data_IF_782793340674
#
_entry.id   IF_782793340674
#
_cell.length_a   1.000
_cell.length_b   1.000
_cell.length_c   1.000
_cell.angle_alpha   90.00
_cell.angle_beta   90.00
_cell.angle_gamma   90.00
#
_symmetry.space_group_name_H-M   'P 1'
#
loop_
_entity.id
_entity.type
_entity.pdbx_description
1 polymer ?
#
# COMPACT_ATOMS: atom_id res chain seq x y z
N UNK A 1 -28.81 18.93 12.44
CA UNK A 1 -27.89 18.76 11.27
C UNK A 1 -26.80 17.72 11.13
N UNK A 2 -27.57 16.74 11.97
CA UNK A 2 -26.47 15.30 11.84
C UNK A 2 -27.73 13.99 11.53
N UNK A 3 -28.95 14.16 11.12
CA UNK A 3 -30.29 13.01 10.50
C UNK A 3 -30.30 12.56 9.54
N UNK A 4 -29.30 13.01 8.66
CA UNK A 4 -29.47 12.25 7.24
C UNK A 4 -27.68 11.14 7.25
N UNK A 5 -27.38 10.59 8.13
CA UNK A 5 -26.22 10.07 8.28
C UNK A 5 -27.15 8.63 8.00
N UNK A 6 -27.97 8.43 7.53
CA UNK A 6 -28.75 7.30 6.63
C UNK A 6 -28.37 6.93 5.40
N UNK A 7 -28.14 7.96 4.26
CA UNK A 7 -27.83 7.82 2.98
C UNK A 7 -26.79 7.63 2.50
N UNK A 8 -25.64 7.45 3.67
CA UNK A 8 -24.05 7.52 3.37
C UNK A 8 -23.85 6.31 2.72
N UNK A 9 -24.29 4.95 2.45
CA UNK A 9 -23.86 3.67 1.95
C UNK A 9 -24.70 3.57 0.89
N UNK A 10 -25.79 3.84 0.93
CA UNK A 10 -26.99 3.14 -0.49
C UNK A 10 -26.60 3.40 -1.72
N UNK A 11 -25.69 4.17 -2.27
CA UNK A 11 -25.18 3.80 -3.49
C UNK A 11 -23.97 3.46 -4.05
N UNK A 12 -23.64 2.15 -3.07
CA UNK A 12 -22.22 1.73 -2.90
C UNK A 12 -22.55 0.36 -3.81
N UNK A 13 -23.05 -0.85 -3.77
CA UNK A 13 -23.16 -2.06 -3.74
C UNK A 13 -24.19 -2.56 -4.18
N UNK A 14 -25.76 -1.72 -4.33
CA UNK A 14 -27.20 -2.66 -3.47
C UNK A 14 -27.00 -3.29 -2.57
N UNK A 15 -26.40 -2.90 -1.62
CA UNK A 15 -26.07 -3.27 -0.06
C UNK A 15 -26.50 -2.03 1.00
N UNK A 16 -26.99 -1.97 2.29
CA UNK A 16 -27.49 -1.06 3.12
C UNK A 16 -25.97 -0.07 3.20
N UNK A 17 -26.26 0.89 3.95
CA UNK A 17 -25.96 2.54 4.17
C UNK A 17 -25.25 1.61 5.45
N UNK A 18 -23.75 2.31 5.08
CA UNK A 18 -22.53 2.03 6.66
C UNK A 18 -23.42 2.61 7.67
N UNK A 19 -22.97 2.07 8.67
CA UNK A 19 -23.43 2.46 9.90
C UNK A 19 -22.67 3.80 10.17
N UNK A 20 -22.96 4.85 11.02
CA UNK A 20 -21.70 6.21 11.41
C UNK A 20 -20.97 5.75 12.14
N UNK A 21 -21.02 4.37 12.86
CA UNK A 21 -19.49 3.98 13.88
C UNK A 21 -18.81 3.00 12.96
N UNK A 22 -18.87 2.47 11.66
CA UNK A 22 -18.24 1.50 11.05
C UNK A 22 -17.63 2.51 10.13
N UNK A 23 -18.25 3.60 9.79
CA UNK A 23 -17.47 4.50 8.14
C UNK A 23 -17.11 5.83 9.38
N UNK A 24 -16.95 5.68 11.21
CA UNK A 24 -16.03 6.88 11.39
C UNK A 24 -14.94 5.63 11.98
N UNK A 25 -15.07 4.35 12.41
CA UNK A 25 -13.80 3.66 12.57
C UNK A 25 -12.94 3.62 11.05
N UNK A 26 -13.50 3.17 10.16
CA UNK A 26 -12.66 3.23 8.84
C UNK A 26 -11.80 4.57 8.52
N UNK A 27 -12.77 5.86 8.77
CA UNK A 27 -12.15 7.44 8.78
C UNK A 27 -10.78 7.39 9.47
N UNK A 28 -10.83 6.53 10.98
CA UNK A 28 -9.77 6.88 11.82
C UNK A 28 -9.18 6.14 11.64
N UNK A 29 -8.52 5.10 11.46
CA UNK A 29 -7.62 3.74 10.72
C UNK A 29 -6.97 4.44 9.38
N UNK A 30 -7.72 5.28 8.40
CA UNK A 30 -7.10 5.89 7.07
C UNK A 30 -6.50 7.03 7.47
N UNK A 31 -6.84 7.99 9.02
CA UNK A 31 -5.88 9.31 9.36
C UNK A 31 -4.65 8.74 10.32
N UNK A 32 -4.83 7.44 10.91
CA UNK A 32 -3.94 6.90 11.99
C UNK A 32 -2.59 6.21 10.46
N UNK A 33 -3.68 5.68 9.59
CA UNK A 33 -2.28 5.12 8.60
C UNK A 33 -1.72 6.50 7.87
N UNK A 34 -2.03 7.15 7.18
CA UNK A 34 -1.82 8.66 6.98
C UNK A 34 -0.30 9.26 7.92
N UNK A 35 -1.03 9.51 9.12
CA UNK A 35 0.35 9.68 10.07
C UNK A 35 1.34 8.96 10.38
N UNK A 36 0.74 7.85 10.35
CA UNK A 36 2.26 6.62 10.35
C UNK A 36 2.66 6.76 9.31
N UNK A 37 2.27 6.75 7.84
CA UNK A 37 3.40 6.97 6.50
C UNK A 37 3.89 8.23 6.30
N UNK A 38 3.51 9.09 7.09
CA UNK A 38 4.28 10.93 6.90
C UNK A 38 5.47 10.82 8.05
N UNK A 39 5.48 10.22 9.25
CA UNK A 39 6.02 10.55 10.25
C UNK A 39 7.46 9.36 10.02
N UNK A 40 6.89 8.09 9.39
CA UNK A 40 7.39 6.70 9.06
C UNK A 40 8.63 7.22 7.93
N UNK A 41 8.29 7.87 7.00
CA UNK A 41 8.91 8.16 5.57
C UNK A 41 9.54 9.78 6.39
N UNK A 42 9.57 10.42 7.07
CA UNK A 42 10.48 11.09 7.74
C UNK A 42 11.94 10.83 8.30
N UNK A 43 11.34 9.51 9.15
CA UNK A 43 12.10 9.00 9.83
C UNK A 43 13.17 7.37 9.16
N UNK A 44 12.86 7.25 8.24
CA UNK A 44 12.89 6.73 7.37
C UNK A 44 14.04 7.19 6.73
N UNK A 45 13.86 8.45 5.99
CA UNK A 45 14.98 9.33 4.79
C UNK A 45 15.65 9.98 5.66
N UNK A 46 15.37 10.22 6.86
CA UNK A 46 16.67 10.79 7.99
C UNK A 46 17.29 10.15 8.66
N UNK A 47 16.74 8.62 8.77
CA UNK A 47 17.96 7.72 9.03
C UNK A 47 19.12 7.06 7.83
N UNK A 48 18.62 7.08 6.29
CA UNK A 48 19.12 6.75 5.26
C UNK A 48 20.20 7.74 5.41
N UNK A 49 20.17 8.87 5.17
CA UNK A 49 20.67 10.20 5.24
C UNK A 49 21.97 10.27 6.21
N UNK A 50 21.54 10.07 7.11
CA UNK A 50 22.48 9.96 8.69
C UNK A 50 23.07 8.47 8.57
N UNK A 51 22.94 7.72 7.79
CA UNK A 51 23.97 6.50 7.81
C UNK A 51 24.60 6.66 6.29
N UNK A 52 24.58 7.61 6.08
CA UNK A 52 25.65 8.44 4.73
C UNK A 52 25.35 7.03 3.58
N UNK A 53 23.95 6.32 2.97
CA UNK A 53 23.78 5.74 1.97
C UNK A 53 23.72 6.33 0.81
N UNK A 54 23.51 5.67 -0.48
CA UNK A 54 24.14 5.65 -1.67
C UNK A 54 23.19 7.12 -2.33
N UNK A 55 22.91 7.75 -3.09
CA UNK A 55 22.35 8.98 -3.49
C UNK A 55 20.92 8.17 -4.15
N UNK A 56 21.58 7.00 -4.85
CA UNK A 56 20.47 5.83 -5.48
C UNK A 56 19.56 5.36 -4.37
N UNK A 57 19.95 4.65 -3.35
CA UNK A 57 19.29 4.90 -1.83
C UNK A 57 18.26 5.44 -1.82
N UNK A 58 18.85 6.95 -1.31
CA UNK A 58 18.23 7.75 -0.71
C UNK A 58 16.71 8.47 -2.07
N UNK A 59 17.17 8.04 -2.85
CA UNK A 59 16.12 8.05 -4.21
C UNK A 59 15.21 7.30 -3.84
N UNK A 60 15.33 5.79 -3.99
CA UNK A 60 14.64 5.15 -3.99
C UNK A 60 13.59 4.85 -2.74
N UNK A 61 14.40 5.25 -1.37
CA UNK A 61 13.75 5.22 0.10
C UNK A 61 12.61 6.60 -0.42
N UNK A 62 12.89 7.49 -1.21
CA UNK A 62 12.15 8.72 -1.41
C UNK A 62 10.68 8.50 -2.20
N UNK A 63 11.04 7.66 -2.88
CA UNK A 63 9.62 7.01 -4.16
C UNK A 63 9.08 6.33 -3.50
N UNK A 64 9.55 5.10 -2.63
CA UNK A 64 9.12 4.72 -1.44
C UNK A 64 7.91 5.26 -0.55
N UNK A 65 7.98 6.36 0.14
CA UNK A 65 7.77 6.75 1.30
C UNK A 65 6.58 8.34 0.47
N UNK A 66 6.85 8.41 -0.40
CA UNK A 66 5.93 9.36 -1.32
C UNK A 66 4.90 8.31 -2.16
N UNK A 67 4.82 7.49 -2.77
CA UNK A 67 4.05 6.38 -2.97
C UNK A 67 2.93 5.71 -1.36
N UNK A 68 3.84 5.57 -0.76
CA UNK A 68 3.37 5.29 0.51
C UNK A 68 2.34 6.17 1.25
N UNK A 69 2.71 7.59 1.36
CA UNK A 69 2.09 8.23 1.69
C UNK A 69 0.93 8.82 0.71
N UNK A 70 1.31 8.90 -0.77
CA UNK A 70 0.15 8.88 -1.43
C UNK A 70 -1.00 8.31 -1.37
N UNK A 71 -0.84 6.94 -1.07
CA UNK A 71 -1.83 5.72 -0.96
C UNK A 71 -2.50 5.89 -0.44
N UNK A 72 -2.26 6.21 1.48
CA UNK A 72 -2.76 6.27 2.58
C UNK A 72 -3.73 7.97 2.07
N UNK A 73 -3.33 8.55 1.53
CA UNK A 73 -4.02 10.18 1.60
C UNK A 73 -5.51 9.66 0.12
N UNK A 74 -5.18 9.17 -0.99
CA UNK A 74 -5.93 8.83 -1.37
C UNK A 74 -6.79 8.04 -1.01
N UNK A 75 -6.50 6.85 -0.01
CA UNK A 75 -7.94 6.30 0.59
C UNK A 75 -8.90 7.12 1.40
N UNK A 76 -7.50 8.13 2.06
CA UNK A 76 -8.41 8.43 2.88
C UNK A 76 -9.71 9.31 2.64
N UNK A 77 -9.20 10.23 1.40
CA UNK A 77 -9.89 10.97 0.68
C UNK A 77 -10.98 10.60 0.37
N UNK A 78 -11.09 9.51 -0.47
CA UNK A 78 -11.60 8.68 -1.24
C UNK A 78 -12.62 8.37 0.06
N UNK A 79 -12.30 7.50 1.34
CA UNK A 79 -13.37 6.83 2.08
C UNK A 79 -14.11 7.76 2.94
N UNK A 80 -13.43 9.16 2.92
CA UNK A 80 -13.88 9.75 4.39
C UNK A 80 -14.90 11.20 3.88
N UNK A 81 -14.88 11.50 2.37
CA UNK A 81 -15.66 13.07 2.33
C UNK A 81 -16.93 12.45 1.35
N UNK A 82 -17.79 13.24 1.55
CA UNK A 82 -18.78 13.72 0.76
C UNK A 82 -18.68 13.88 -0.87
N UNK A 83 -18.01 13.16 -0.97
CA UNK A 83 -17.75 13.43 -2.88
C UNK A 83 -19.26 13.06 -4.19
N UNK A 84 -20.09 13.69 -4.04
CA UNK A 84 -21.06 13.49 -5.28
C UNK A 84 -20.69 13.44 -6.58
N UNK A 85 -19.73 14.56 -7.42
CA UNK A 85 -19.18 14.41 -8.26
C UNK A 85 -17.65 13.58 -8.46
N UNK A 86 -16.81 14.08 -7.65
CA UNK A 86 -15.75 13.92 -7.41
C UNK A 86 -15.15 12.34 -7.10
N UNK A 87 -15.95 11.14 -6.47
CA UNK A 87 -15.85 10.31 -6.14
C UNK A 87 -15.49 9.09 -7.06
N UNK A 88 -16.05 9.23 -8.22
CA UNK A 88 -15.80 8.45 -9.28
C UNK A 88 -14.26 8.23 -9.58
N UNK A 89 -13.27 9.83 -10.00
CA UNK A 89 -12.34 9.84 -9.77
C UNK A 89 -11.23 9.75 -8.62
N UNK A 90 -11.67 9.35 -7.56
CA UNK A 90 -10.38 9.74 -5.86
C UNK A 90 -10.83 8.21 -6.05
N UNK A 91 -11.92 7.34 -6.20
CA UNK A 91 -11.89 5.68 -6.46
C UNK A 91 -11.00 5.14 -7.33
N UNK A 92 -10.80 5.82 -8.47
CA UNK A 92 -9.72 5.64 -9.43
C UNK A 92 -7.98 5.90 -8.89
N UNK A 93 -8.29 7.16 -8.76
CA UNK A 93 -6.96 7.36 -7.47
C UNK A 93 -6.37 6.16 -6.52
N UNK A 94 -7.37 5.98 -5.91
CA UNK A 94 -7.04 5.20 -4.43
C UNK A 94 -6.70 3.77 -4.89
N UNK A 95 -7.06 3.00 -5.95
CA UNK A 95 -7.34 1.84 -6.47
C UNK A 95 -6.17 1.56 -7.60
N UNK A 96 -5.38 2.97 -8.21
CA UNK A 96 -4.24 3.14 -9.16
C UNK A 96 -3.31 3.07 -8.05
N UNK A 97 -3.36 3.88 -6.76
CA UNK A 97 -2.00 4.34 -5.88
C UNK A 97 -1.85 2.82 -5.24
N UNK A 98 -2.72 2.07 -5.43
CA UNK A 98 -2.21 0.49 -4.59
C UNK A 98 -0.81 -0.13 -5.70
N UNK A 99 -1.41 -0.24 -6.96
CA UNK A 99 -0.24 -0.36 -8.13
C UNK A 99 1.39 0.53 -7.99
N UNK A 100 1.00 1.88 -7.72
CA UNK A 100 2.25 2.49 -7.48
C UNK A 100 2.97 2.17 -6.72
N UNK A 101 2.42 2.17 -4.93
CA UNK A 101 2.63 1.53 -3.79
C UNK A 101 3.16 -0.03 -3.51
N UNK A 102 2.67 -0.84 -4.84
CA UNK A 102 3.87 -1.76 -4.49
C UNK A 102 5.00 -1.83 -5.21
N UNK A 103 5.13 -1.28 -6.83
CA UNK A 103 6.49 -1.42 -7.21
C UNK A 103 7.34 -0.16 -6.25
N UNK A 104 6.82 0.77 -5.72
CA UNK A 104 7.13 1.99 -4.87
C UNK A 104 7.97 1.25 -3.31
N UNK A 105 7.31 0.03 -3.21
CA UNK A 105 7.97 -0.74 -1.94
C UNK A 105 8.56 -1.73 -2.09
N UNK A 106 9.41 -2.25 -3.52
CA UNK A 106 10.14 -2.82 -3.88
C UNK A 106 11.28 -2.05 -4.33
N UNK A 107 11.14 -1.53 -4.44
CA UNK A 107 12.18 -0.08 -5.24
C UNK A 107 13.46 -0.10 -4.30
N UNK A 108 13.32 0.14 -3.53
CA UNK A 108 14.43 0.44 -2.06
C UNK A 108 14.96 -1.19 -1.70
N UNK A 109 14.45 -2.35 -1.68
CA UNK A 109 15.48 -3.52 -1.66
C UNK A 109 15.83 -3.56 -3.03
N UNK A 110 15.29 -3.39 -4.59
CA UNK A 110 15.84 -3.80 -5.45
C UNK A 110 17.22 -2.87 -5.80
N UNK A 111 17.24 -1.68 -4.98
CA UNK A 111 18.54 -0.50 -5.21
C UNK A 111 19.01 -1.02 -4.61
N UNK A 112 19.05 -1.60 -2.86
CA UNK A 112 20.16 -2.15 -1.98
C UNK A 112 20.72 -3.44 -2.34
N UNK A 113 19.91 -4.33 -3.13
CA UNK A 113 20.66 -5.45 -3.43
C UNK A 113 21.49 -5.19 -4.78
N UNK A 114 21.02 -4.85 -5.74
CA UNK A 114 21.63 -3.84 -7.37
C UNK A 114 22.62 -5.16 -7.79
N UNK A 115 21.52 -6.23 -8.37
CA UNK A 115 21.87 -7.20 -8.97
C UNK A 115 21.03 -7.20 -10.52
N UNK A 116 21.30 -7.71 -11.10
CA UNK A 116 20.70 -7.61 -12.52
C UNK A 116 19.38 -8.49 -12.59
N UNK A 117 19.57 -9.38 -11.63
CA UNK A 117 17.84 -9.80 -11.11
C UNK A 117 17.12 -9.48 -10.97
N UNK A 118 17.56 -8.75 -9.64
CA UNK A 118 16.46 -7.55 -9.04
C UNK A 118 16.13 -6.38 -9.92
N UNK A 119 16.73 -6.26 -10.35
CA UNK A 119 16.59 -5.10 -11.49
C UNK A 119 15.78 -4.92 -12.06
N UNK A 120 15.79 -5.86 -13.40
CA UNK A 120 14.96 -6.34 -13.63
C UNK A 120 13.69 -7.19 -13.48
N UNK A 121 13.57 -7.83 -12.26
CA UNK A 121 12.04 -8.12 -11.96
C UNK A 121 11.52 -6.61 -11.51
N UNK A 122 12.30 -5.64 -10.63
CA UNK A 122 11.92 -4.47 -10.70
C UNK A 122 11.32 -3.76 -11.67
N UNK A 123 12.00 -3.02 -12.77
CA UNK A 123 11.48 -3.18 -14.39
C UNK A 123 10.14 -3.77 -14.54
N UNK A 124 10.03 -4.93 -14.30
CA UNK A 124 8.60 -5.80 -14.73
C UNK A 124 7.76 -5.34 -13.53
N UNK A 125 7.91 -5.23 -12.45
CA UNK A 125 6.52 -4.76 -11.76
C UNK A 125 6.62 -3.33 -11.97
N UNK A 126 7.36 -2.19 -12.49
CA UNK A 126 6.98 -1.25 -12.81
C UNK A 126 6.16 -0.85 -14.17
N UNK A 127 6.30 -1.74 -14.84
CA UNK A 127 5.67 -1.83 -16.17
C UNK A 127 4.66 -2.22 -15.65
N UNK A 128 3.99 -3.38 -15.27
CA UNK A 128 3.10 -4.16 -15.07
C UNK A 128 1.98 -2.80 -13.65
N UNK A 129 3.15 -2.29 -13.10
CA UNK A 129 2.30 -1.34 -12.26
C UNK A 129 1.45 -0.11 -12.86
N UNK A 130 2.08 0.51 -13.80
CA UNK A 130 1.97 1.53 -14.55
C UNK A 130 0.95 1.34 -15.89
N UNK A 131 1.22 -0.21 -16.54
CA UNK A 131 -0.42 -0.40 -16.77
C UNK A 131 -1.50 -0.63 -16.04
N UNK A 132 -1.11 -1.17 -14.90
CA UNK A 132 -2.42 -1.59 -13.88
C UNK A 132 -2.70 -0.24 -13.43
N UNK A 133 -1.83 0.72 -12.90
CA UNK A 133 -2.54 2.57 -12.92
C UNK A 133 -3.15 2.92 -14.00
N UNK A 134 -2.84 2.98 -15.02
CA UNK A 134 -3.43 3.45 -16.27
C UNK A 134 -4.62 2.61 -16.58
N UNK A 135 -4.57 1.85 -16.62
CA UNK A 135 -5.91 0.96 -16.71
C UNK A 135 -6.83 1.72 -15.47
N UNK A 136 -6.65 1.68 -14.50
CA UNK A 136 -7.51 2.07 -13.30
C UNK A 136 -8.27 3.94 -13.90
N UNK A 137 -7.03 4.44 -13.99
CA UNK A 137 -7.15 5.51 -14.16
C UNK A 137 -8.45 6.22 -15.73
N UNK A 138 -8.22 5.31 -16.94
CA UNK A 138 -8.03 5.95 -18.27
C UNK A 138 -9.49 5.18 -18.49
N UNK A 139 -9.87 3.74 -18.66
CA UNK A 139 -10.47 2.57 -18.68
C UNK A 139 -11.34 2.13 -18.09
N UNK A 140 -11.81 2.94 -16.49
CA UNK A 140 -12.85 2.21 -15.72
C UNK A 140 -14.18 2.11 -15.87
N UNK A 141 -15.10 1.32 -15.91
CA UNK A 141 -16.62 1.28 -16.17
C UNK A 141 -16.55 0.56 -14.80
N UNK A 142 -16.00 -0.58 -14.23
CA UNK A 142 -16.59 -1.39 -12.74
C UNK A 142 -15.46 -1.52 -11.84
N UNK A 143 -15.29 -1.60 -10.44
CA UNK A 143 -14.39 -2.47 -9.98
C UNK A 143 -14.82 -3.94 -10.58
N UNK A 144 -13.18 -4.65 -10.79
CA UNK A 144 -12.86 -5.70 -11.10
C UNK A 144 -12.74 -6.77 -10.35
N UNK A 145 -13.51 -7.44 -10.60
CA UNK A 145 -13.51 -8.72 -9.41
C UNK A 145 -12.42 -9.61 -9.17
N UNK A 146 -11.53 -9.39 -9.96
CA UNK A 146 -10.11 -9.76 -9.85
C UNK A 146 -9.16 -8.75 -9.61
N UNK A 147 -9.51 -7.70 -9.72
CA UNK A 147 -8.53 -6.72 -8.86
C UNK A 147 -7.66 -7.45 -7.61
N UNK A 148 -8.10 -7.54 -6.85
CA UNK A 148 -7.48 -8.13 -4.96
C UNK A 148 -6.36 -8.94 -5.71
N UNK A 149 -6.79 -10.11 -6.52
CA UNK A 149 -5.43 -10.94 -7.39
C UNK A 149 -4.66 -10.29 -7.69
N UNK A 150 -5.10 -9.49 -8.41
CA UNK A 150 -3.32 -9.04 -9.63
C UNK A 150 -3.03 -8.31 -9.07
N UNK A 151 -3.30 -7.76 -7.50
CA UNK A 151 -2.42 -6.80 -6.74
C UNK A 151 -1.52 -8.09 -5.93
N UNK A 152 -2.24 -8.77 -5.37
CA UNK A 152 -1.63 -9.60 -4.41
C UNK A 152 -0.35 -10.42 -5.65
N UNK A 153 -0.88 -11.05 -6.54
CA UNK A 153 0.01 -11.67 -7.42
C UNK A 153 1.41 -10.56 -7.54
N UNK A 154 1.32 -9.36 -8.11
CA UNK A 154 1.97 -8.43 -8.32
C UNK A 154 2.72 -7.90 -6.96
N UNK A 155 2.13 -8.18 -5.89
CA UNK A 155 3.19 -7.79 -4.26
C UNK A 155 3.77 -9.01 -4.18
N UNK A 156 3.40 -10.28 -4.27
CA UNK A 156 4.47 -11.03 -3.85
C UNK A 156 5.29 -11.55 -4.98
N UNK A 157 5.42 -11.44 -6.22
CA UNK A 157 6.22 -11.09 -7.35
C UNK A 157 7.19 -10.25 -7.09
N UNK A 158 7.15 -8.90 -6.51
CA UNK A 158 7.60 -7.72 -5.96
C UNK A 158 8.69 -8.13 -4.81
N UNK A 159 8.41 -9.47 -3.86
CA UNK A 159 9.22 -9.44 -2.80
C UNK A 159 10.13 -10.72 -3.20
N UNK A 160 9.85 -11.65 -4.51
CA UNK A 160 11.13 -12.37 -5.03
C UNK A 160 12.54 -12.12 -4.73
N UNK A 161 13.17 -11.11 -5.26
CA UNK A 161 14.41 -11.00 -4.72
C UNK A 161 14.57 -10.71 -3.37
N UNK A 162 13.99 -10.41 -2.68
CA UNK A 162 14.20 -9.83 -1.36
C UNK A 162 14.17 -11.74 -0.41
N UNK A 163 12.98 -12.22 -0.85
CA UNK A 163 12.60 -13.43 0.24
C UNK A 163 13.59 -14.97 -0.53
N UNK A 164 13.94 -14.97 -2.38
CA UNK A 164 14.32 -16.12 -2.47
C UNK A 164 15.47 -16.06 -2.50
N UNK A 165 16.51 -15.26 -2.72
CA UNK A 165 17.77 -15.15 -2.98
C UNK A 165 18.71 -15.08 -1.36
N UNK A 166 19.33 -16.72 -1.34
CA UNK A 166 20.32 -16.31 -0.40
C UNK A 166 21.10 -15.89 0.10
N UNK A 167 21.51 -15.12 0.95
CA UNK A 167 22.50 -14.13 1.24
C UNK A 167 22.12 -12.62 1.12
N UNK A 168 21.05 -12.95 0.70
CA UNK A 168 20.78 -11.37 -0.19
C UNK A 168 20.27 -10.21 1.20
N UNK A 169 19.52 -10.46 2.28
CA UNK A 169 19.40 -9.53 2.67
C UNK A 169 19.55 -10.13 4.60
N UNK A 170 19.34 -9.47 5.35
CA UNK A 170 19.30 -10.38 6.90
C UNK A 170 18.17 -11.09 7.17
N UNK A 171 18.31 -11.66 7.58
CA UNK A 171 17.00 -12.85 8.10
C UNK A 171 15.92 -12.46 8.99
N UNK A 172 16.08 -11.18 9.57
CA UNK A 172 14.97 -10.55 9.91
C UNK A 172 14.28 -9.55 8.69
N UNK A 173 14.82 -9.20 7.62
CA UNK A 173 13.92 -8.22 6.34
C UNK A 173 13.67 -9.27 6.05
N UNK A 174 13.96 -10.59 5.55
CA UNK A 174 13.04 -11.72 5.05
C UNK A 174 11.71 -11.95 5.83
N UNK A 175 12.01 -11.88 7.17
CA UNK A 175 11.24 -12.60 7.90
C UNK A 175 9.59 -11.30 7.72
N UNK A 176 10.41 -10.25 7.84
CA UNK A 176 9.13 -8.74 7.96
C UNK A 176 8.75 -8.70 6.56
N UNK A 177 9.24 -9.07 5.72
CA UNK A 177 8.67 -9.06 4.28
C UNK A 177 7.84 -10.80 4.06
N UNK A 178 7.33 -11.65 4.77
CA UNK A 178 7.07 -12.40 4.44
C UNK A 178 5.93 -12.61 5.63
N UNK A 179 6.15 -11.67 6.09
CA UNK A 179 5.26 -11.60 7.65
C UNK A 179 3.91 -10.23 7.08
N UNK A 180 4.65 -8.92 6.09
CA UNK A 180 4.09 -8.06 5.94
C UNK A 180 2.79 -8.58 4.31
N UNK A 181 3.92 -9.41 3.53
CA UNK A 181 3.14 -10.08 2.59
C UNK A 181 1.68 -11.17 3.18
N UNK A 182 1.86 -12.01 4.13
CA UNK A 182 0.96 -12.46 4.73
C UNK A 182 -0.36 -11.93 5.54
N UNK A 183 0.15 -10.65 6.36
CA UNK A 183 -0.70 -9.81 6.86
C UNK A 183 -1.80 -9.54 5.37
N UNK A 184 -0.98 -8.57 4.44
CA UNK A 184 -1.51 -8.10 3.41
C UNK A 184 -3.04 -9.06 2.94
N UNK A 185 -2.41 -9.95 2.82
CA UNK A 185 -3.00 -11.74 2.02
C UNK A 185 -4.06 -11.50 2.73
N UNK A 186 -3.73 -12.07 4.24
CA UNK A 186 -5.29 -11.87 4.95
C UNK A 186 -6.02 -10.92 5.17
N UNK A 187 -5.34 -9.49 4.77
CA UNK A 187 -6.66 -8.81 4.84
C UNK A 187 -7.33 -8.66 3.57
N UNK A 188 -6.76 -9.35 2.36
CA UNK A 188 -7.50 -9.08 1.08
C UNK A 188 -8.58 -10.03 1.32
N UNK A 189 -8.94 -11.50 2.08
CA UNK A 189 -9.58 -12.03 2.56
C UNK A 189 -10.57 -11.45 3.20
N UNK A 190 -10.50 -10.38 3.90
CA UNK A 190 -10.86 -9.73 4.54
C UNK A 190 -12.03 -8.53 3.84
N UNK A 191 -11.22 -8.01 2.66
CA UNK A 191 -11.63 -6.77 2.08
C UNK A 191 -12.92 -7.72 1.16
N UNK A 192 -12.61 -8.83 0.55
CA UNK A 192 -13.65 -9.68 -0.05
C UNK A 192 -15.63 -9.75 0.48
N UNK A 193 -15.30 -9.84 1.84
CA UNK A 193 -16.20 -10.02 2.61
C UNK A 193 -17.12 -8.86 2.70
N UNK A 194 -18.19 -9.05 2.24
CA UNK A 194 -19.50 -7.77 2.49
C UNK A 194 -20.42 -8.11 3.67
N UNK A 195 -20.32 -9.14 4.48
CA UNK A 195 -21.52 -9.67 5.52
C UNK A 195 -20.82 -9.11 6.91
N UNK A 196 -20.11 -8.36 7.03
CA UNK A 196 -19.34 -7.61 8.52
C UNK A 196 -19.19 -6.06 8.09
N UNK A 197 -19.86 -5.54 9.40
CA UNK A 197 -20.21 -4.07 8.82
C UNK A 197 -18.79 -3.18 9.09
N UNK A 198 -17.54 -3.90 9.75
CA UNK A 198 -16.46 -3.47 9.84
C UNK A 198 -15.70 -3.68 9.05
N UNK A 199 -16.17 -4.99 7.89
CA UNK A 199 -15.10 -5.49 7.31
C UNK A 199 -13.71 -4.25 6.56
N UNK A 200 -14.30 -3.09 5.76
CA UNK A 200 -13.42 -2.07 5.62
C UNK A 200 -12.31 -1.54 6.31
N UNK A 201 -12.95 -0.91 7.68
CA UNK A 201 -11.97 -0.48 8.39
C UNK A 201 -11.08 -1.63 8.94
N UNK A 202 -11.35 -2.69 9.06
CA UNK A 202 -10.31 -3.81 9.27
C UNK A 202 -9.52 -3.95 7.96
N UNK A 203 -10.18 -4.15 6.91
CA UNK A 203 -9.20 -4.01 5.68
C UNK A 203 -7.87 -2.70 5.53
N UNK A 204 -8.48 -2.28 5.96
CA UNK A 204 -7.18 -0.81 6.11
C UNK A 204 -6.65 -0.81 6.75
N UNK A 205 -6.67 -1.69 8.27
CA UNK A 205 -6.19 -1.75 9.41
C UNK A 205 -4.59 -2.87 9.01
N UNK A 206 -5.14 -3.58 8.29
CA UNK A 206 -4.45 -4.88 8.01
C UNK A 206 -3.41 -4.58 7.00
N UNK A 207 -3.76 -3.78 6.00
CA UNK A 207 -2.98 -2.35 5.02
C UNK A 207 -1.93 -1.59 5.46
N UNK A 208 -2.51 -0.88 6.77
CA UNK A 208 -1.77 -0.17 7.65
C UNK A 208 -0.21 -0.96 8.26
N UNK A 209 -0.70 -2.51 9.09
CA UNK A 209 0.28 -3.41 9.41
C UNK A 209 0.72 -3.95 8.58
N UNK A 210 0.25 -4.11 7.42
CA UNK A 210 1.36 -4.68 6.49
C UNK A 210 2.77 -3.71 6.10
N UNK A 211 1.91 -2.29 5.89
CA UNK A 211 2.90 -1.45 5.57
C UNK A 211 4.13 -1.26 6.17
N UNK A 212 3.52 -1.34 7.95
CA UNK A 212 4.57 -1.48 8.78
C UNK A 212 5.34 -2.38 9.03
N UNK A 213 5.16 -3.33 8.54
CA UNK A 213 6.15 -4.51 8.28
C UNK A 213 7.00 -4.00 7.61
N UNK A 214 6.77 -3.64 6.08
CA UNK A 214 7.85 -3.15 5.16
C UNK A 214 8.80 -2.39 5.29
N UNK A 215 8.14 -1.08 6.14
CA UNK A 215 8.71 0.15 6.86
C UNK A 215 9.95 -0.33 7.56
N UNK A 216 9.52 -1.10 8.73
CA UNK A 216 10.48 -2.25 9.48
C UNK A 216 11.67 -2.87 9.02
N UNK A 217 11.47 -3.25 8.11
CA UNK A 217 11.62 -4.43 6.80
C UNK A 217 13.11 -3.20 6.59
N UNK A 218 12.76 -2.31 5.85
CA UNK A 218 13.40 -0.64 5.25
C UNK A 218 14.26 -0.12 6.27
N UNK A 219 13.69 0.01 7.45
CA UNK A 219 14.49 0.34 8.76
C UNK A 219 15.50 -0.68 9.28
N UNK A 220 15.40 -2.21 9.07
CA UNK A 220 16.84 -2.84 9.37
C UNK A 220 17.81 -3.11 8.48
N UNK A 221 17.34 -2.81 7.40
CA UNK A 221 18.32 -3.17 6.05
C UNK A 221 19.23 -1.77 5.23
N UNK A 222 18.54 -0.02 5.37
CA UNK A 222 19.21 0.51 5.44
C UNK A 222 20.32 1.10 5.22
N UNK A 223 20.45 0.57 7.51
CA UNK A 223 21.86 1.53 7.64
C UNK A 223 22.99 0.98 7.38
N UNK A 224 23.37 0.19 6.08
CA UNK A 224 24.35 -0.42 5.56
C UNK A 224 24.64 -1.74 6.51
N UNK A 225 23.97 -1.92 7.47
CA UNK A 225 24.27 -2.92 8.09
C UNK A 225 24.90 -4.19 7.83
N UNK A 226 24.99 -4.65 6.80
CA UNK A 226 25.26 -5.94 5.88
C UNK A 226 25.56 -5.93 4.65
N UNK A 227 26.94 -5.43 3.94
CA UNK A 227 28.22 -6.04 3.60
C UNK A 227 29.18 -5.37 3.49
#
# INVERSE_FOLDING_TARGET
>A
MFRDLTYWGAALHGGEPLSFRAWAADALVNIAGLILALVGAGLLLAQGISAGSSVLTILALSLYSAAMVASFLASLVYNSGPWHEARPLLRRLDHAAIYIKIAGTGTPFAAMIATPFALSMLSVVWILALYGASRKLLFWYAPGRYDPLLYLALAWFSAVPVIALPGVAPMAVIWLMLAGGLVYTGGVAIYVRHDWPYARATWHAFVIIAAGCFYAALRVGAPGTLY
#
